data_IF_899052705288
#
_entry.id   IF_899052705288
#
_cell.length_a   1.000
_cell.length_b   1.000
_cell.length_c   1.000
_cell.angle_alpha   90.00
_cell.angle_beta   90.00
_cell.angle_gamma   90.00
#
_symmetry.space_group_name_H-M   'P 1'
#
loop_
_entity.id
_entity.type
_entity.pdbx_description
1 polymer ?
#
# COMPACT_ATOMS: atom_id res chain seq x y z
N UNK A 1 11.44 -12.32 -5.39
CA UNK A 1 10.10 -11.24 -4.75
C UNK A 1 9.38 -12.47 -4.14
N UNK A 2 8.87 -11.24 -2.91
CA UNK A 2 8.16 -11.63 -1.65
C UNK A 2 6.99 -11.00 -1.54
N UNK A 3 5.79 -11.37 -0.87
CA UNK A 3 4.62 -10.80 -0.71
C UNK A 3 4.41 -10.17 0.55
N UNK A 4 4.23 -8.91 0.63
CA UNK A 4 3.83 -8.66 1.54
C UNK A 4 2.52 -7.92 1.88
N UNK A 5 2.00 -8.08 3.22
CA UNK A 5 1.22 -7.66 3.87
C UNK A 5 1.10 -6.62 4.42
N UNK A 6 0.56 -5.11 4.32
CA UNK A 6 0.71 -3.79 4.87
C UNK A 6 -0.32 -3.88 5.67
N UNK A 7 -0.66 -3.56 7.13
CA UNK A 7 -1.85 -2.93 7.80
C UNK A 7 -1.68 -1.66 7.97
N UNK A 8 -3.13 -1.04 7.73
CA UNK A 8 -2.93 0.52 7.81
C UNK A 8 -1.91 1.20 6.53
N UNK A 9 -2.09 0.40 5.41
CA UNK A 9 -1.91 0.84 3.94
C UNK A 9 -1.89 2.19 4.08
N UNK A 10 -3.36 2.64 4.40
CA UNK A 10 -4.06 4.25 3.44
C UNK A 10 -3.34 5.11 4.69
N UNK A 11 -2.41 4.61 5.94
CA UNK A 11 -2.20 5.81 7.01
C UNK A 11 -0.91 6.30 6.51
N UNK A 12 -0.49 7.45 7.03
CA UNK A 12 0.90 7.94 6.65
C UNK A 12 1.74 7.38 6.58
N UNK A 13 2.22 6.07 7.46
CA UNK A 13 3.49 5.61 7.34
C UNK A 13 3.17 4.38 6.33
N UNK A 14 1.85 3.35 6.56
CA UNK A 14 1.27 2.39 5.33
C UNK A 14 1.85 2.55 3.92
N UNK A 15 1.22 4.10 3.82
CA UNK A 15 1.48 4.55 2.47
C UNK A 15 2.40 4.76 1.32
N UNK A 16 3.35 5.14 2.71
CA UNK A 16 5.21 5.33 2.34
C UNK A 16 5.56 4.18 1.65
N UNK A 17 5.05 2.84 3.06
CA UNK A 17 5.95 1.84 3.35
C UNK A 17 5.67 0.88 1.59
N UNK A 18 3.99 1.34 1.18
CA UNK A 18 3.33 0.28 0.16
C UNK A 18 4.23 0.76 -0.90
N UNK A 19 4.62 2.10 -1.37
CA UNK A 19 5.36 2.51 -2.02
C UNK A 19 6.72 2.31 -2.22
N UNK A 20 7.96 2.34 -1.51
CA UNK A 20 8.44 1.56 -1.57
C UNK A 20 8.68 0.27 -1.58
N UNK A 21 8.18 -0.94 -0.94
CA UNK A 21 7.80 -2.21 -1.57
C UNK A 21 7.60 -2.44 -2.58
N UNK A 22 6.66 -1.64 -3.21
CA UNK A 22 6.29 -1.67 -4.87
C UNK A 22 7.37 -0.96 -5.54
N UNK A 23 8.65 -0.03 -4.95
CA UNK A 23 9.71 0.21 -6.26
C UNK A 23 10.82 -0.64 -5.82
N UNK A 24 10.80 -1.55 -5.16
CA UNK A 24 11.87 -2.60 -4.64
C UNK A 24 11.53 -4.34 -5.36
N UNK A 25 10.11 -3.89 -6.20
CA UNK A 25 9.59 -5.11 -7.20
C UNK A 25 8.46 -6.01 -6.13
N UNK A 26 8.14 -5.70 -5.16
CA UNK A 26 7.81 -6.44 -4.18
C UNK A 26 6.36 -6.88 -4.87
N UNK A 27 5.20 -7.56 -4.23
CA UNK A 27 3.85 -7.72 -4.70
C UNK A 27 3.48 -7.30 -2.66
N UNK A 28 2.93 -6.69 -3.16
CA UNK A 28 1.74 -5.39 -1.70
C UNK A 28 0.45 -5.56 -1.76
N UNK A 29 0.10 -6.43 -0.62
CA UNK A 29 -1.81 -6.31 -0.24
C UNK A 29 -1.67 -5.29 0.63
N UNK A 30 -2.20 -3.99 0.41
CA UNK A 30 -2.42 -3.19 1.99
C UNK A 30 -3.95 -3.30 2.74
N UNK A 31 -3.97 -3.45 3.57
CA UNK A 31 -5.42 -3.84 4.55
C UNK A 31 -5.24 -2.57 5.38
N UNK A 32 -6.39 -1.84 5.00
CA UNK A 32 -6.78 -0.73 5.89
C UNK A 32 -8.58 -0.31 5.97
N UNK A 33 -9.23 0.40 7.16
CA UNK A 33 -10.43 0.49 7.47
C UNK A 33 -10.99 1.72 7.43
N UNK A 34 -9.66 2.83 6.60
CA UNK A 34 -9.81 4.08 6.59
C UNK A 34 -10.67 4.44 7.66
N UNK A 35 -10.17 4.33 8.91
CA UNK A 35 -10.48 4.91 10.21
C UNK A 35 -10.05 6.26 10.70
N UNK A 36 -8.81 6.42 10.31
CA UNK A 36 -7.81 7.52 9.97
C UNK A 36 -6.70 8.01 8.76
N UNK A 37 -7.03 6.85 7.77
CA UNK A 37 -6.59 6.94 6.52
C UNK A 37 -7.26 7.25 5.55
N UNK A 38 -6.31 7.89 4.44
CA UNK A 38 -7.21 8.63 3.32
C UNK A 38 -6.87 7.72 2.02
N UNK A 39 -7.54 7.08 1.39
CA UNK A 39 -7.29 6.24 0.05
C UNK A 39 -5.97 7.11 -0.68
N UNK A 40 -6.40 8.08 -1.07
CA UNK A 40 -5.22 9.00 -1.91
C UNK A 40 -3.75 9.38 -0.98
N UNK A 41 -3.49 8.60 -0.25
CA UNK A 41 -2.10 8.71 -0.02
C UNK A 41 -1.48 7.02 -0.70
N UNK A 42 -2.69 6.60 -1.31
CA UNK A 42 -2.06 5.52 -2.36
C UNK A 42 -2.21 5.86 -4.04
N UNK A 43 -2.68 7.19 -4.13
CA UNK A 43 -2.91 7.74 -5.31
C UNK A 43 -1.86 7.04 -6.10
N UNK A 44 -0.42 7.33 -5.80
CA UNK A 44 0.87 6.56 -6.47
C UNK A 44 1.12 5.64 -6.71
N UNK A 45 0.52 4.59 -6.39
CA UNK A 45 0.44 3.00 -6.79
C UNK A 45 -0.64 2.46 -6.51
N UNK A 46 -2.01 3.22 -6.09
CA UNK A 46 -3.62 2.67 -6.63
C UNK A 46 -3.69 1.83 -7.70
N UNK A 47 -2.98 1.98 -9.02
CA UNK A 47 -2.78 1.23 -10.10
C UNK A 47 -1.92 0.27 -10.49
N UNK A 48 -1.02 0.44 -9.69
CA UNK A 48 -0.16 -0.21 -9.73
C UNK A 48 -0.13 -2.33 -9.62
N UNK A 49 0.09 -2.68 -10.65
CA UNK A 49 -0.36 -4.40 -11.31
C UNK A 49 0.25 -5.13 -9.89
N UNK A 50 1.01 -4.43 -9.62
CA UNK A 50 2.00 -5.73 -7.98
C UNK A 50 1.30 -5.01 -6.66
N UNK A 51 0.24 -3.74 -6.58
CA UNK A 51 -0.60 -3.26 -5.54
C UNK A 51 -1.88 -3.91 -5.92
N UNK A 52 -2.53 -4.14 -4.19
CA UNK A 52 -3.67 -4.43 -4.38
C UNK A 52 -4.47 -4.16 -3.24
N UNK A 53 -5.64 -3.02 -2.70
CA UNK A 53 -5.96 -2.66 -1.78
C UNK A 53 -6.97 -3.39 -1.61
N UNK A 54 -7.44 -3.30 0.43
CA UNK A 54 -8.13 -4.75 0.77
C UNK A 54 -8.84 -3.84 2.00
#
# INVERSE_FOLDING_TARGET
MSHCLVTGGAGFIGSHLCEQLIKQGQEVTAVDDLSTGFLQNLDGIIDHPNFTFR
#
